data_IF_115179325274
#
_entry.id   IF_115179325274
#
_cell.length_a   1.000
_cell.length_b   1.000
_cell.length_c   1.000
_cell.angle_alpha   90.00
_cell.angle_beta   90.00
_cell.angle_gamma   90.00
#
_symmetry.space_group_name_H-M   'P 1'
#
loop_
_entity.id
_entity.type
_entity.pdbx_description
1 polymer ?
#
# COMPACT_ATOMS: atom_id res chain seq x y z
N UNK A 1 -48.27 41.21 -31.26
CA UNK A 1 -46.69 40.69 -31.06
C UNK A 1 -45.66 41.01 -30.08
N UNK A 2 -46.34 42.31 -29.32
CA UNK A 2 -45.34 42.24 -28.05
C UNK A 2 -45.58 41.25 -27.15
N UNK A 3 -46.94 40.54 -26.74
CA UNK A 3 -47.09 39.43 -25.75
C UNK A 3 -45.97 38.53 -26.07
N UNK A 4 -46.11 38.17 -27.26
CA UNK A 4 -45.37 36.72 -28.07
C UNK A 4 -44.11 36.85 -27.75
N UNK A 5 -42.88 37.87 -27.47
CA UNK A 5 -42.02 37.82 -27.63
C UNK A 5 -41.65 37.72 -26.21
N UNK A 6 -42.20 38.01 -24.98
CA UNK A 6 -42.18 38.39 -23.48
C UNK A 6 -42.12 36.98 -23.33
N UNK A 7 -43.54 35.76 -23.73
CA UNK A 7 -43.31 34.26 -23.43
C UNK A 7 -42.13 33.68 -24.32
N UNK A 8 -41.43 33.91 -25.21
CA UNK A 8 -40.51 32.80 -25.72
C UNK A 8 -39.24 33.63 -25.01
N UNK A 9 -39.12 34.75 -24.86
CA UNK A 9 -37.89 34.82 -24.04
C UNK A 9 -37.70 34.28 -22.46
N UNK A 10 -39.32 34.03 -21.62
CA UNK A 10 -39.15 33.93 -20.42
C UNK A 10 -39.14 32.26 -20.55
N UNK A 11 -39.45 31.73 -21.56
CA UNK A 11 -39.23 30.21 -21.98
C UNK A 11 -37.54 29.50 -22.20
N UNK A 12 -36.94 30.22 -22.96
CA UNK A 12 -35.86 30.78 -23.17
C UNK A 12 -34.87 30.77 -21.67
N UNK A 13 -34.91 31.72 -20.71
CA UNK A 13 -34.14 31.96 -19.65
C UNK A 13 -34.79 30.55 -19.13
N UNK A 14 -35.83 30.17 -18.55
CA UNK A 14 -35.94 28.99 -18.29
C UNK A 14 -35.54 27.29 -18.57
N UNK A 15 -35.34 27.63 -19.97
CA UNK A 15 -34.12 26.21 -20.32
C UNK A 15 -32.81 26.66 -19.80
N UNK A 16 -32.25 27.83 -20.37
CA UNK A 16 -30.79 28.10 -19.45
C UNK A 16 -30.49 27.52 -18.12
N UNK A 17 -31.61 28.23 -17.70
CA UNK A 17 -31.65 27.90 -16.12
C UNK A 17 -31.87 26.22 -15.63
N UNK A 18 -32.23 25.80 -16.98
CA UNK A 18 -32.32 24.30 -16.29
C UNK A 18 -31.27 23.40 -16.78
N UNK A 19 -30.77 23.85 -18.06
CA UNK A 19 -29.09 22.96 -18.72
C UNK A 19 -28.25 23.94 -17.48
N UNK A 20 -27.89 24.62 -16.61
CA UNK A 20 -26.69 25.28 -15.96
C UNK A 20 -26.78 24.18 -14.43
N UNK A 21 -27.74 23.55 -14.20
CA UNK A 21 -28.11 23.15 -12.75
C UNK A 21 -27.35 22.22 -12.46
N UNK A 22 -26.48 20.72 -13.59
CA UNK A 22 -25.80 20.01 -13.42
C UNK A 22 -24.59 20.35 -12.63
N UNK A 23 -23.67 21.62 -13.07
CA UNK A 23 -22.28 21.95 -13.20
C UNK A 23 -21.69 21.80 -11.87
N UNK A 24 -22.48 21.94 -10.11
CA UNK A 24 -21.74 20.80 -9.66
C UNK A 24 -20.98 20.16 -9.15
N UNK A 25 -20.07 19.70 -9.34
CA UNK A 25 -18.98 18.82 -9.99
C UNK A 25 -18.78 18.60 -8.61
N UNK A 26 -18.94 17.61 -7.80
CA UNK A 26 -18.66 16.44 -6.78
C UNK A 26 -17.02 16.63 -6.96
N UNK A 27 -16.16 17.44 -5.87
CA UNK A 27 -14.98 17.57 -6.16
C UNK A 27 -14.61 16.37 -5.16
N UNK A 28 -14.22 15.16 -5.17
CA UNK A 28 -13.72 14.44 -4.43
C UNK A 28 -12.81 14.07 -5.23
N UNK A 29 -11.22 13.68 -4.52
CA UNK A 29 -9.86 13.82 -4.70
C UNK A 29 -10.08 12.12 -5.64
N UNK A 30 -9.60 12.16 -7.11
CA UNK A 30 -9.71 11.43 -7.63
C UNK A 30 -8.55 9.94 -6.61
N UNK A 31 -9.69 9.00 -6.92
CA UNK A 31 -8.80 7.78 -6.30
C UNK A 31 -8.33 6.89 -7.04
N UNK A 32 -6.96 6.24 -7.02
CA UNK A 32 -6.00 5.36 -8.02
C UNK A 32 -7.16 4.13 -8.45
N UNK A 33 -8.06 4.23 -9.65
CA UNK A 33 -9.40 3.59 -9.56
C UNK A 33 -8.44 2.10 -10.98
N UNK A 34 -7.41 2.56 -11.46
CA UNK A 34 -6.70 1.81 -12.42
C UNK A 34 -5.84 0.85 -12.16
N UNK A 35 -5.88 -0.49 -12.03
CA UNK A 35 -5.22 -1.56 -11.55
C UNK A 35 -3.43 -1.34 -12.36
N UNK A 36 -3.47 -0.57 -13.06
CA UNK A 36 -2.27 -0.15 -13.62
C UNK A 36 -1.12 0.75 -12.70
N UNK A 37 -1.94 1.06 -12.02
CA UNK A 37 -1.24 2.07 -10.93
C UNK A 37 -0.85 1.43 -8.99
N UNK A 38 -1.47 0.45 -9.26
CA UNK A 38 -1.67 -0.34 -7.84
C UNK A 38 -0.78 -1.92 -7.74
N UNK A 39 -0.33 -2.23 -6.71
CA UNK A 39 -0.22 -3.89 -6.54
C UNK A 39 -0.60 -4.34 -5.24
N UNK A 40 -0.27 -5.70 -5.37
CA UNK A 40 -0.46 -6.25 -4.26
C UNK A 40 1.04 -6.95 -3.58
N UNK A 41 1.28 -7.68 -2.62
CA UNK A 41 2.00 -8.43 -2.14
C UNK A 41 1.59 -9.63 -1.21
N UNK A 42 2.44 -10.40 -1.77
CA UNK A 42 1.97 -11.85 -0.95
C UNK A 42 3.28 -12.76 -0.78
N UNK A 43 3.66 -13.24 0.11
CA UNK A 43 4.74 -13.80 0.74
C UNK A 43 4.57 -15.06 0.26
N UNK A 44 5.66 -15.81 -0.39
CA UNK A 44 6.00 -17.03 -1.44
C UNK A 44 6.67 -18.10 -0.01
N UNK A 45 7.57 -17.30 0.19
CA UNK A 45 8.38 -18.31 1.05
C UNK A 45 9.16 -16.90 1.93
N UNK A 46 9.29 -17.65 3.34
CA UNK A 46 9.97 -16.84 4.43
C UNK A 46 10.52 -18.20 5.04
N UNK A 47 12.09 -17.77 5.14
CA UNK A 47 12.82 -19.07 5.57
C UNK A 47 14.18 -18.19 6.30
N UNK A 48 14.21 -18.71 7.76
CA UNK A 48 15.16 -18.28 8.82
C UNK A 48 16.06 -19.21 8.97
N UNK A 49 17.38 -18.23 9.20
CA UNK A 49 18.84 -19.27 9.20
C UNK A 49 19.26 -18.50 9.88
N UNK A 50 19.58 -18.90 10.94
CA UNK A 50 20.68 -18.37 12.08
C UNK A 50 19.87 -16.65 12.42
N UNK A 51 21.00 -15.82 12.19
CA UNK A 51 19.79 -14.07 12.39
C UNK A 51 19.58 -13.88 10.84
N UNK A 52 19.58 -14.43 9.58
CA UNK A 52 18.94 -13.95 8.65
C UNK A 52 17.77 -14.77 8.47
N UNK A 53 16.67 -13.38 7.85
CA UNK A 53 15.28 -13.91 7.37
C UNK A 53 15.28 -13.54 6.12
N UNK A 54 14.98 -14.76 5.21
CA UNK A 54 15.00 -14.51 3.78
C UNK A 54 14.09 -14.45 3.47
N UNK A 55 13.39 -13.68 2.50
CA UNK A 55 11.62 -13.63 1.74
C UNK A 55 11.93 -13.44 0.73
N UNK A 56 10.75 -14.11 -0.25
CA UNK A 56 10.26 -13.92 -1.28
C UNK A 56 8.96 -13.88 -1.71
N UNK A 57 8.64 -12.14 -1.98
CA UNK A 57 7.41 -11.81 -2.08
C UNK A 57 7.22 -11.96 -3.61
N UNK A 58 5.68 -12.43 -4.50
CA UNK A 58 5.04 -12.25 -4.72
C UNK A 58 4.36 -10.64 -5.05
N UNK A 59 4.90 -9.92 -6.29
CA UNK A 59 4.53 -9.07 -6.65
C UNK A 59 2.92 -8.68 -7.30
N UNK A 60 1.79 -8.79 -7.36
CA UNK A 60 0.77 -8.63 -8.25
C UNK A 60 0.31 -7.14 -8.94
N UNK A 61 -0.42 -7.07 -10.26
CA UNK A 61 -0.31 -5.89 -11.23
C UNK A 61 1.15 -5.04 -11.04
N UNK A 62 0.98 -3.66 -10.64
CA UNK A 62 1.41 -2.83 -11.44
C UNK A 62 3.10 -3.03 -10.80
N UNK A 63 4.19 -4.08 -10.81
CA UNK A 63 5.13 -4.54 -9.57
C UNK A 63 6.30 -3.61 -9.87
N UNK A 64 6.19 -2.88 -10.98
CA UNK A 64 6.88 -1.61 -11.89
C UNK A 64 6.87 -0.18 -10.12
N UNK A 65 5.74 -0.29 -10.11
CA UNK A 65 5.56 1.00 -9.29
C UNK A 65 6.21 0.42 -7.80
N UNK A 66 6.65 -0.97 -7.08
CA UNK A 66 6.73 -1.10 -6.06
C UNK A 66 8.02 -0.11 -6.07
N UNK A 67 8.14 0.75 -5.05
CA UNK A 67 9.29 2.28 -4.93
C UNK A 67 10.38 1.47 -3.56
N UNK A 68 9.81 0.89 -2.23
CA UNK A 68 10.35 0.74 -1.55
C UNK A 68 9.57 -0.29 -0.83
N UNK A 69 10.56 -1.33 -0.50
CA UNK A 69 9.89 -2.45 1.02
C UNK A 69 10.46 -2.35 1.83
N UNK A 70 9.46 -2.91 2.95
CA UNK A 70 9.70 -2.64 4.13
C UNK A 70 9.44 -3.83 5.20
N UNK A 71 10.79 -4.46 5.84
CA UNK A 71 10.44 -5.92 6.74
C UNK A 71 10.21 -4.91 8.10
N UNK A 72 8.71 -5.22 8.01
CA UNK A 72 8.44 -4.65 10.01
C UNK A 72 8.14 -5.79 10.48
N UNK A 73 8.85 -5.45 11.87
CA UNK A 73 9.10 -7.13 12.79
C UNK A 73 8.73 -6.65 14.02
N UNK A 74 8.65 -7.50 14.98
CA UNK A 74 8.21 -7.54 16.78
C UNK A 74 9.03 -8.53 17.39
N UNK A 75 9.98 -8.23 18.30
CA UNK A 75 10.20 -9.97 19.02
C UNK A 75 9.03 -10.27 19.86
N UNK A 76 8.92 -11.77 19.64
CA UNK A 76 7.38 -12.09 20.12
C UNK A 76 8.17 -12.12 21.71
N UNK A 77 7.16 -12.08 22.81
CA UNK A 77 7.70 -11.99 24.50
C UNK A 77 6.52 -10.78 25.20
N UNK A 78 7.15 -11.57 25.96
CA UNK A 78 6.68 -10.71 28.01
C UNK A 78 7.71 -9.49 28.05
N UNK A 79 8.96 -9.44 27.62
CA UNK A 79 9.38 -8.23 28.16
C UNK A 79 9.08 -6.55 27.69
N UNK A 80 9.88 -5.97 28.50
CA UNK A 80 9.42 -4.33 27.85
C UNK A 80 10.60 -4.57 26.41
N UNK A 81 9.11 -3.68 25.58
CA UNK A 81 9.85 -3.65 24.09
C UNK A 81 9.12 -4.98 23.38
N UNK A 82 8.91 -6.06 23.85
CA UNK A 82 8.40 -7.29 23.33
C UNK A 82 7.12 -7.81 22.91
N UNK A 83 6.43 -7.97 21.90
CA UNK A 83 4.96 -8.32 21.23
C UNK A 83 4.13 -9.31 22.24
N UNK A 84 2.96 -8.68 22.28
CA UNK A 84 2.58 -10.10 23.69
C UNK A 84 2.01 -11.03 22.54
N UNK A 85 2.01 -12.31 23.22
CA UNK A 85 0.88 -13.36 22.28
C UNK A 85 -0.64 -12.95 21.88
N UNK A 86 -1.15 -12.75 20.96
CA UNK A 86 -2.28 -12.94 20.43
C UNK A 86 -2.96 -11.07 20.33
N UNK A 87 -1.81 -10.42 20.96
CA UNK A 87 -2.09 -8.81 20.86
C UNK A 87 -1.88 -8.78 19.27
N UNK A 88 -2.47 -7.63 18.85
CA UNK A 88 -2.83 -6.75 17.61
C UNK A 88 -0.88 -6.74 17.33
N UNK A 89 -0.76 -6.74 16.31
CA UNK A 89 0.58 -6.60 15.88
C UNK A 89 0.97 -5.10 15.41
N UNK A 90 1.84 -4.89 16.04
CA UNK A 90 2.58 -3.32 16.15
C UNK A 90 3.99 -3.08 16.17
N UNK A 91 4.76 -3.19 14.64
CA UNK A 91 5.80 -3.39 14.68
C UNK A 91 7.06 -2.71 15.57
N UNK A 92 7.82 -3.09 16.14
CA UNK A 92 8.52 -2.09 17.14
C UNK A 92 10.26 -1.83 15.99
N UNK A 93 10.25 -2.41 15.16
CA UNK A 93 11.12 -2.19 14.18
C UNK A 93 11.19 -2.47 13.06
N UNK A 94 11.57 -1.85 12.05
CA UNK A 94 11.55 -1.69 10.32
C UNK A 94 12.63 -1.40 9.90
N UNK A 95 13.11 -2.13 8.68
CA UNK A 95 13.87 -2.42 7.82
C UNK A 95 13.60 -1.79 6.75
N UNK A 96 14.19 -0.83 5.84
CA UNK A 96 13.69 -0.12 4.48
C UNK A 96 14.43 -0.32 3.42
N UNK A 97 14.24 -0.77 2.19
CA UNK A 97 15.15 -1.51 0.72
C UNK A 97 14.47 -0.61 -0.19
N UNK A 98 14.98 0.03 -0.62
CA UNK A 98 15.25 1.09 -1.89
C UNK A 98 15.29 0.09 -2.71
N UNK A 99 14.73 0.55 -4.45
CA UNK A 99 15.21 -0.12 -5.51
C UNK A 99 16.67 0.15 -5.84
N UNK A 100 16.98 1.04 -5.45
CA UNK A 100 18.57 1.51 -5.93
C UNK A 100 19.70 0.58 -4.62
N UNK A 101 18.93 0.16 -3.60
CA UNK A 101 20.05 -0.50 -2.94
C UNK A 101 20.36 -2.21 -3.20
N UNK A 102 21.06 -2.70 -2.90
CA UNK A 102 21.93 -3.60 -3.42
C UNK A 102 20.34 -4.98 -2.73
N UNK A 103 20.08 -4.96 -1.41
CA UNK A 103 19.65 -5.72 -0.75
C UNK A 103 17.52 -5.82 -1.60
N UNK A 104 17.49 -5.05 -2.28
CA UNK A 104 16.53 -5.05 -3.47
C UNK A 104 15.88 -5.53 -4.30
N UNK A 105 15.81 -6.72 -4.59
CA UNK A 105 16.10 -7.36 -5.83
C UNK A 105 14.62 -7.73 -6.30
N UNK A 106 14.43 -7.21 -7.19
CA UNK A 106 12.62 -7.32 -8.07
C UNK A 106 13.52 -7.88 -9.56
N UNK A 107 13.13 -8.68 -9.51
CA UNK A 107 12.76 -9.44 -11.12
C UNK A 107 11.65 -9.88 -11.59
N UNK A 108 10.85 -9.15 -12.55
CA UNK A 108 9.77 -8.93 -12.96
C UNK A 108 8.54 -9.16 -11.64
N UNK A 109 8.14 -9.96 -11.72
CA UNK A 109 6.75 -10.16 -9.75
C UNK A 109 7.31 -10.40 -8.95
N UNK A 110 8.78 -11.12 -8.76
CA UNK A 110 8.88 -11.27 -7.76
C UNK A 110 10.18 -10.68 -6.62
N UNK A 111 10.00 -10.22 -5.83
CA UNK A 111 10.91 -9.36 -4.91
C UNK A 111 11.43 -10.33 -3.81
N UNK A 112 12.59 -10.27 -3.97
CA UNK A 112 13.34 -11.25 -2.64
C UNK A 112 13.93 -9.89 -1.66
N UNK A 113 14.13 -10.24 -0.66
CA UNK A 113 14.60 -9.42 0.99
C UNK A 113 15.17 -10.78 1.75
N UNK A 114 16.20 -9.61 2.48
CA UNK A 114 16.83 -10.52 2.86
C UNK A 114 17.17 -9.47 4.43
N UNK A 115 16.82 -10.25 6.04
CA UNK A 115 17.33 -9.38 6.76
C UNK A 115 17.85 -10.32 8.26
N UNK A 116 19.48 -9.95 8.12
CA UNK A 116 19.96 -10.70 8.66
C UNK A 116 20.85 -10.20 10.08
N UNK A 117 20.06 -9.79 11.09
CA UNK A 117 19.64 -8.41 12.23
C UNK A 117 19.23 -9.25 12.80
N UNK A 118 18.75 -10.41 13.05
CA UNK A 118 17.93 -11.25 13.60
C UNK A 118 18.48 -12.29 15.22
N UNK A 119 17.76 -11.82 16.38
CA UNK A 119 18.91 -12.73 17.13
C UNK A 119 18.06 -13.84 17.08
N UNK A 120 19.23 -15.40 17.27
CA UNK A 120 18.79 -16.67 16.95
C UNK A 120 17.70 -17.37 17.74
N UNK A 121 17.53 -16.92 19.38
CA UNK A 121 17.46 -17.45 20.33
C UNK A 121 15.82 -16.71 20.69
N UNK A 122 15.13 -15.82 19.88
CA UNK A 122 14.21 -14.95 19.34
C UNK A 122 12.60 -15.96 18.47
N UNK A 123 11.87 -15.28 19.03
CA UNK A 123 11.07 -15.73 17.77
C UNK A 123 10.29 -14.10 17.53
N UNK A 124 10.06 -14.04 16.29
CA UNK A 124 9.64 -12.78 15.73
C UNK A 124 7.98 -12.74 14.99
N UNK A 125 7.72 -11.70 15.29
CA UNK A 125 6.02 -11.83 13.92
C UNK A 125 6.67 -10.37 13.20
N UNK A 126 6.67 -10.89 11.76
CA UNK A 126 6.63 -10.08 10.73
C UNK A 126 5.74 -9.96 10.00
N UNK A 127 6.15 -8.50 9.35
CA UNK A 127 4.77 -8.09 7.80
C UNK A 127 5.60 -7.70 6.82
N UNK A 128 5.66 -7.61 5.56
CA UNK A 128 6.28 -6.87 4.27
C UNK A 128 5.55 -5.69 3.96
N UNK A 129 6.13 -4.63 4.04
CA UNK A 129 4.86 -2.64 3.63
C UNK A 129 5.55 -2.74 2.10
N UNK A 130 4.94 -2.18 1.44
CA UNK A 130 5.32 -1.33 -0.20
C UNK A 130 4.59 -0.62 -0.24
N UNK A 131 5.95 0.47 -0.37
CA UNK A 131 5.31 1.89 -0.62
C UNK A 131 5.40 2.14 -2.27
N UNK A 132 4.60 2.58 -2.89
CA UNK A 132 4.32 2.74 -4.10
C UNK A 132 5.04 4.62 -4.24
N UNK A 133 5.87 4.83 -5.27
CA UNK A 133 5.87 5.51 -6.14
C UNK A 133 5.31 6.99 -6.36
N UNK A 134 4.17 6.63 -6.36
CA UNK A 134 3.14 7.36 -6.41
C UNK A 134 2.55 7.89 -4.89
N UNK A 135 3.05 8.84 -4.63
CA UNK A 135 3.26 9.48 -2.95
C UNK A 135 1.52 9.47 -2.41
N UNK A 136 0.77 10.08 -3.31
CA UNK A 136 -1.04 9.67 -2.64
C UNK A 136 -1.07 8.16 -2.66
N UNK A 137 -0.84 6.93 -2.43
CA UNK A 137 -1.14 6.24 -2.37
C UNK A 137 -0.60 5.36 -1.32
N UNK A 138 -1.54 4.63 -0.53
CA UNK A 138 -0.86 4.35 0.98
C UNK A 138 -0.43 2.79 0.52
N UNK A 139 0.50 2.33 1.90
CA UNK A 139 1.24 1.15 2.12
C UNK A 139 0.53 -0.02 1.42
N UNK A 140 0.90 -0.75 0.87
CA UNK A 140 0.16 -1.96 0.78
C UNK A 140 1.19 -3.56 1.56
N UNK A 141 0.51 -3.71 2.41
CA UNK A 141 0.88 -5.05 3.45
C UNK A 141 0.60 -6.27 2.94
N UNK A 142 1.46 -7.16 3.58
CA UNK A 142 1.04 -9.02 2.93
C UNK A 142 0.40 -9.07 4.96
N UNK A 143 0.55 -10.09 5.00
CA UNK A 143 -0.33 -10.55 6.30
C UNK A 143 0.83 -10.37 7.51
N UNK A 144 0.63 -10.98 8.87
CA UNK A 144 1.74 -10.95 9.68
C UNK A 144 2.08 -12.57 9.40
N UNK A 145 3.13 -12.85 9.95
CA UNK A 145 3.97 -14.07 9.62
C UNK A 145 4.44 -14.27 11.23
N UNK A 146 4.63 -15.50 11.49
CA UNK A 146 5.80 -15.41 12.61
C UNK A 146 6.97 -16.34 12.15
N UNK A 147 8.05 -16.52 12.75
CA UNK A 147 9.42 -16.84 12.27
C UNK A 147 10.22 -17.27 13.44
N UNK A 148 10.54 -18.49 13.67
CA UNK A 148 11.77 -19.43 14.83
C UNK A 148 12.60 -19.50 13.77
N UNK A 149 13.46 -20.20 14.67
CA UNK A 149 15.09 -20.63 13.91
C UNK A 149 14.68 -22.30 13.45
#
# INVERSE_FOLDING_TARGET
MKRSLAALAALLLLVQAALSGCALGKKEWPQPQQSEDTFTLEIMAAERTDTCLLLTIAVGGAARRLYRASIQYEIVGGGDGEGCVGCPFVPRDAVHFTRNQGAFDLVGNTLKLSLCTLEPDKQYRFRVAGKNDLPALPLTYTDVFVTTQ
#
